data_IF_912444993984
#
_entry.id   IF_912444993984
#
_cell.length_a   1.000
_cell.length_b   1.000
_cell.length_c   1.000
_cell.angle_alpha   90.00
_cell.angle_beta   90.00
_cell.angle_gamma   90.00
#
_symmetry.space_group_name_H-M   'P 1'
#
loop_
_entity.id
_entity.type
_entity.pdbx_description
1 polymer ?
#
# COMPACT_ATOMS: atom_id res chain seq x y z
N UNK A 1 6.41 1.99 3.98
CA UNK A 1 7.54 2.19 3.48
C UNK A 1 7.26 2.49 1.87
N UNK A 2 7.21 3.85 1.40
CA UNK A 2 6.82 4.60 0.98
C UNK A 2 7.35 4.99 -0.39
N UNK A 3 8.28 3.86 -0.97
CA UNK A 3 8.99 4.09 -2.61
C UNK A 3 8.44 4.35 -3.68
N UNK A 4 7.37 4.20 -3.90
CA UNK A 4 6.63 4.30 -5.17
C UNK A 4 5.19 4.72 -4.97
N UNK A 5 5.00 5.70 -5.94
CA UNK A 5 3.50 5.79 -6.36
C UNK A 5 2.77 4.92 -6.50
N UNK A 6 1.22 4.93 -6.65
CA UNK A 6 0.67 4.26 -7.28
C UNK A 6 0.91 4.00 -8.72
N UNK A 7 1.08 5.19 -9.55
CA UNK A 7 1.57 4.71 -11.12
C UNK A 7 2.51 3.76 -11.20
N UNK A 8 3.59 4.29 -10.35
CA UNK A 8 5.07 3.62 -10.43
C UNK A 8 4.83 1.97 -10.18
N UNK A 9 3.70 1.94 -9.01
CA UNK A 9 3.20 0.75 -8.75
C UNK A 9 2.39 -0.41 -9.66
N UNK A 10 1.82 0.15 -10.68
CA UNK A 10 1.03 -0.16 -11.82
C UNK A 10 2.16 -0.48 -12.66
N UNK A 11 3.29 0.62 -12.88
CA UNK A 11 4.31 0.01 -14.33
C UNK A 11 4.86 -1.34 -14.07
N UNK A 12 5.28 -1.47 -12.39
CA UNK A 12 6.36 -2.73 -12.21
C UNK A 12 5.40 -3.58 -12.30
N UNK A 13 4.30 -3.94 -11.75
CA UNK A 13 3.40 -5.01 -11.97
C UNK A 13 3.19 -4.98 -13.66
N UNK A 14 2.74 -4.60 -14.50
CA UNK A 14 2.36 -4.50 -15.63
C UNK A 14 3.98 -4.98 -16.62
N UNK A 15 5.31 -4.85 -16.22
CA UNK A 15 6.68 -4.94 -16.78
C UNK A 15 6.41 -6.72 -16.18
N UNK A 16 6.12 -6.85 -14.95
CA UNK A 16 5.89 -7.96 -14.05
C UNK A 16 5.40 -9.54 -15.10
N UNK A 17 4.47 -8.95 -15.05
CA UNK A 17 3.48 -9.77 -15.64
C UNK A 17 3.10 -10.03 -17.16
N UNK A 18 3.99 -8.95 -17.92
CA UNK A 18 4.35 -8.95 -19.15
C UNK A 18 5.83 -9.89 -19.30
N UNK A 19 6.74 -9.79 -18.47
CA UNK A 19 7.36 -10.85 -18.55
C UNK A 19 8.14 -12.50 -17.63
N UNK A 20 6.75 -13.04 -17.82
CA UNK A 20 6.34 -14.47 -17.46
C UNK A 20 6.71 -14.30 -15.99
N UNK A 21 6.59 -13.73 -15.52
CA UNK A 21 6.57 -13.38 -13.30
C UNK A 21 7.91 -13.36 -13.13
N UNK A 22 9.12 -13.04 -13.85
CA UNK A 22 10.52 -13.18 -13.67
C UNK A 22 10.89 -11.72 -13.15
N UNK A 23 11.23 -11.57 -11.47
CA UNK A 23 11.39 -10.75 -11.31
C UNK A 23 12.79 -10.03 -11.67
N UNK A 24 13.95 -10.75 -11.75
CA UNK A 24 14.74 -10.68 -12.59
C UNK A 24 14.47 -10.35 -13.91
N UNK A 25 13.94 -9.76 -14.66
CA UNK A 25 13.84 -9.28 -15.73
C UNK A 25 13.12 -8.38 -15.78
N UNK A 26 12.36 -8.00 -15.11
CA UNK A 26 11.58 -6.87 -14.44
C UNK A 26 11.90 -6.19 -14.13
N UNK A 27 13.55 -6.22 -13.26
CA UNK A 27 14.57 -5.26 -12.55
C UNK A 27 15.19 -4.87 -14.03
N UNK A 28 15.65 -5.67 -14.71
CA UNK A 28 16.61 -5.21 -16.10
C UNK A 28 15.58 -4.35 -17.00
N UNK A 29 14.15 -4.74 -16.96
CA UNK A 29 13.17 -3.72 -18.03
C UNK A 29 12.83 -2.51 -16.78
N UNK A 30 12.79 -2.26 -15.64
CA UNK A 30 12.98 -0.93 -14.65
C UNK A 30 14.04 0.02 -14.99
N UNK A 31 15.24 -0.80 -14.80
CA UNK A 31 16.13 0.06 -14.72
C UNK A 31 16.57 1.35 -15.55
N UNK A 32 16.32 0.80 -17.03
CA UNK A 32 16.00 2.35 -18.21
C UNK A 32 14.91 3.39 -18.08
N UNK A 33 13.53 2.88 -17.23
CA UNK A 33 12.83 3.79 -17.37
C UNK A 33 12.37 4.27 -15.69
N UNK A 34 13.43 4.18 -14.78
CA UNK A 34 13.03 4.45 -13.34
C UNK A 34 14.46 5.17 -13.07
N UNK A 35 15.82 5.07 -13.98
CA UNK A 35 16.94 5.58 -13.71
C UNK A 35 17.93 4.83 -13.08
N UNK A 36 19.44 4.53 -12.84
CA UNK A 36 20.25 4.42 -11.69
C UNK A 36 19.92 4.67 -10.34
N UNK A 37 19.21 5.63 -9.54
CA UNK A 37 18.85 6.08 -8.29
C UNK A 37 17.80 6.11 -8.21
N UNK A 38 16.81 5.50 -8.45
CA UNK A 38 15.65 5.30 -7.86
C UNK A 38 15.19 3.20 -8.73
N UNK A 39 16.40 2.61 -8.65
CA UNK A 39 16.19 1.15 -8.86
C UNK A 39 15.76 0.83 -7.94
N UNK A 40 14.64 -0.27 -8.38
CA UNK A 40 13.66 -1.14 -7.60
C UNK A 40 14.41 -2.32 -6.92
N UNK A 41 14.50 -2.27 -5.62
CA UNK A 41 15.31 -3.72 -5.06
C UNK A 41 14.48 -4.56 -4.99
N UNK A 42 15.40 -5.94 -5.59
CA UNK A 42 14.24 -8.02 -5.57
C UNK A 42 13.13 -7.70 -4.56
N UNK A 43 13.28 -7.35 -3.22
CA UNK A 43 12.45 -7.31 -2.29
C UNK A 43 11.88 -6.27 -2.31
N UNK A 44 11.76 -5.17 -3.02
CA UNK A 44 10.64 -4.49 -3.25
C UNK A 44 9.27 -4.90 -4.41
N UNK A 45 9.82 -5.26 -5.10
CA UNK A 45 9.20 -5.51 -6.36
C UNK A 45 8.52 -7.05 -5.50
N UNK A 46 9.46 -8.24 -5.39
CA UNK A 46 8.68 -8.97 -4.81
C UNK A 46 7.63 -9.17 -3.81
N UNK A 47 7.98 -8.12 -2.71
CA UNK A 47 6.78 -7.41 -1.45
C UNK A 47 5.70 -6.87 -2.22
N UNK A 48 5.80 -6.47 -3.32
CA UNK A 48 4.67 -5.29 -4.57
C UNK A 48 4.18 -6.67 -4.77
N UNK A 49 4.22 -7.43 -5.56
CA UNK A 49 3.53 -8.20 -6.29
C UNK A 49 2.69 -9.03 -5.01
N UNK A 50 3.43 -9.64 -4.13
CA UNK A 50 3.00 -10.14 -3.15
C UNK A 50 1.78 -9.74 -2.22
N UNK A 51 1.44 -8.47 -2.07
CA UNK A 51 0.79 -7.85 -1.30
C UNK A 51 0.03 -7.38 -2.57
N UNK A 52 0.21 -7.28 -3.38
CA UNK A 52 -0.95 -7.06 -4.89
C UNK A 52 -1.68 -8.38 -4.96
N UNK A 53 -1.03 -9.46 -4.64
CA UNK A 53 -1.94 -11.34 -4.91
C UNK A 53 -2.63 -10.88 -3.76
N UNK A 54 -2.30 -10.84 -2.56
CA UNK A 54 -3.10 -11.23 -1.56
C UNK A 54 -4.42 -9.71 -1.54
N UNK A 55 -4.23 -8.58 -1.59
CA UNK A 55 -5.44 -7.38 -1.48
C UNK A 55 -5.84 -7.03 -2.73
N UNK A 56 -5.80 -7.53 -3.78
CA UNK A 56 -5.64 -6.81 -4.88
C UNK A 56 -6.17 -4.96 -5.44
N UNK A 57 -5.02 -4.65 -4.64
CA UNK A 57 -4.76 -3.46 -4.03
C UNK A 57 -3.72 -2.62 -4.46
N UNK A 58 -3.69 -1.75 -5.18
CA UNK A 58 -1.82 -0.81 -5.46
C UNK A 58 -1.78 0.21 -3.96
N UNK A 59 -2.55 0.76 -3.14
CA UNK A 59 -2.96 1.40 -1.84
C UNK A 59 -1.70 0.40 -1.30
N UNK A 60 -0.85 1.62 -0.75
CA UNK A 60 0.02 1.59 0.55
C UNK A 60 -0.80 2.08 1.63
N UNK A 61 -1.53 0.66 2.34
CA UNK A 61 -2.29 1.13 3.33
C UNK A 61 -0.89 1.07 4.61
N UNK A 62 -1.00 2.27 5.54
CA UNK A 62 -0.89 2.59 6.13
C UNK A 62 -1.40 2.36 7.68
N UNK A 63 -0.84 0.87 7.57
CA UNK A 63 -1.55 0.38 9.35
C UNK A 63 -0.75 1.21 10.02
N UNK A 64 -1.82 2.04 10.86
CA UNK A 64 -1.91 2.99 11.92
C UNK A 64 -1.31 2.26 12.90
N UNK A 65 -0.08 2.65 13.52
CA UNK A 65 0.60 2.18 14.63
C UNK A 65 -0.24 2.60 15.92
N UNK A 66 -1.38 3.46 16.08
CA UNK A 66 -1.30 3.68 17.11
C UNK A 66 -3.02 3.81 17.00
N UNK A 67 -4.29 2.89 16.69
CA UNK A 67 -5.38 2.87 16.75
C UNK A 67 -6.08 4.38 17.67
N UNK A 68 -6.94 4.78 17.19
CA UNK A 68 -7.54 6.09 17.89
C UNK A 68 -8.84 5.66 18.32
N UNK A 69 -8.70 4.91 19.83
CA UNK A 69 -9.88 4.42 20.74
C UNK A 69 -10.99 5.34 20.65
N UNK A 70 -11.05 6.46 20.66
CA UNK A 70 -11.61 7.65 21.04
C UNK A 70 -12.84 7.16 19.81
N UNK A 71 -12.33 6.98 18.77
CA UNK A 71 -13.24 7.14 17.68
C UNK A 71 -14.02 5.70 17.17
N UNK A 72 -13.66 4.54 18.19
CA UNK A 72 -14.06 3.09 18.01
C UNK A 72 -15.52 3.53 17.58
N UNK A 73 -16.63 2.91 16.73
CA UNK A 73 -17.86 2.68 16.82
C UNK A 73 -18.66 2.76 18.32
N UNK A 74 -18.03 2.55 19.33
CA UNK A 74 -18.44 1.79 20.56
C UNK A 74 -18.75 3.04 21.47
N UNK A 75 -17.36 3.99 21.11
CA UNK A 75 -16.99 4.99 22.37
C UNK A 75 -18.09 6.51 21.81
N UNK A 76 -17.95 6.39 19.72
CA UNK A 76 -18.75 7.10 19.25
C UNK A 76 -20.48 7.27 19.76
N UNK A 77 -21.25 5.58 20.31
CA UNK A 77 -22.03 5.19 20.37
C UNK A 77 -22.47 5.60 21.98
N UNK A 78 -21.50 5.55 22.45
CA UNK A 78 -21.08 5.88 24.05
C UNK A 78 -21.50 7.69 24.38
N UNK A 79 -20.87 8.43 23.46
CA UNK A 79 -20.94 9.80 23.34
C UNK A 79 -21.82 9.94 22.66
N UNK A 80 -22.59 9.65 21.80
CA UNK A 80 -24.11 9.75 21.35
C UNK A 80 -25.32 9.83 22.50
N UNK A 81 -25.08 8.85 23.09
CA UNK A 81 -25.86 8.70 24.19
C UNK A 81 -26.18 9.75 25.59
N UNK A 82 -24.85 10.08 25.75
CA UNK A 82 -24.48 10.81 26.88
C UNK A 82 -24.79 12.44 26.39
N UNK A 83 -24.62 12.91 25.31
CA UNK A 83 -25.26 14.33 24.74
C UNK A 83 -26.74 14.18 24.48
N UNK A 84 -27.19 12.98 23.89
CA UNK A 84 -28.79 12.93 24.10
C UNK A 84 -29.17 12.84 25.11
N UNK A 85 -28.45 12.86 26.55
CA UNK A 85 -28.95 12.73 27.91
C UNK A 85 -28.99 13.90 28.62
N UNK A 86 -27.88 14.38 28.49
CA UNK A 86 -27.15 15.87 29.28
C UNK A 86 -27.08 17.15 27.71
N UNK A 87 -27.92 17.55 26.96
CA UNK A 87 -28.07 18.31 26.20
C UNK A 87 -27.71 19.76 26.58
N UNK A 88 -26.26 20.18 26.37
CA UNK A 88 -25.76 21.47 27.00
C UNK A 88 -26.19 22.62 26.73
#
# INVERSE_FOLDING_TARGET
MVKYTNEQRLQILKIYYRNLESVAATLRALTPIFGCNSRSSRQAVTSLVKKFESTYSLRDVTVLVRLRVGRSVEYIAVVETSVAKDPN
#
